data_IF_573557020669
#
_entry.id   IF_573557020669
#
_cell.length_a   1.000
_cell.length_b   1.000
_cell.length_c   1.000
_cell.angle_alpha   90.00
_cell.angle_beta   90.00
_cell.angle_gamma   90.00
#
_symmetry.space_group_name_H-M   'P 1'
#
loop_
_entity.id
_entity.type
_entity.pdbx_description
1 polymer ?
#
# COMPACT_ATOMS: atom_id res chain seq x y z
N UNK A 1 -13.04 -11.69 -38.45
CA UNK A 1 -11.60 -10.05 -38.49
C UNK A 1 -10.24 -10.88 -37.81
N UNK A 2 -10.80 -10.84 -36.30
CA UNK A 2 -9.63 -11.53 -35.14
C UNK A 2 -8.94 -12.94 -35.38
N UNK A 3 -10.00 -13.78 -36.02
CA UNK A 3 -9.84 -14.89 -36.36
C UNK A 3 -8.87 -15.23 -37.53
N UNK A 4 -8.83 -14.17 -38.65
CA UNK A 4 -8.27 -14.06 -39.28
C UNK A 4 -6.80 -13.50 -39.58
N UNK A 5 -7.12 -12.67 -38.65
CA UNK A 5 -5.77 -12.14 -37.87
C UNK A 5 -4.98 -12.93 -37.10
N UNK A 6 -5.08 -13.83 -36.50
CA UNK A 6 -5.04 -14.50 -35.40
C UNK A 6 -4.18 -15.82 -36.09
N UNK A 7 -4.96 -16.30 -37.00
CA UNK A 7 -3.96 -17.44 -38.40
C UNK A 7 -3.56 -16.96 -38.76
N UNK A 8 -2.97 -16.03 -39.31
CA UNK A 8 -2.18 -15.10 -40.21
C UNK A 8 -0.79 -15.10 -39.12
N UNK A 9 -1.02 -14.80 -38.17
CA UNK A 9 0.19 -14.15 -36.69
C UNK A 9 0.43 -15.49 -36.22
N UNK A 10 -0.05 -16.53 -36.44
CA UNK A 10 0.40 -17.91 -35.49
C UNK A 10 1.22 -18.64 -36.38
N UNK A 11 2.82 -18.17 -36.27
CA UNK A 11 4.35 -18.50 -36.20
C UNK A 11 5.06 -17.97 -35.46
N UNK A 12 5.79 -19.27 -34.76
CA UNK A 12 6.25 -18.97 -33.52
C UNK A 12 7.65 -19.23 -33.96
N UNK A 13 8.09 -19.57 -35.35
CA UNK A 13 9.00 -19.36 -36.09
C UNK A 13 9.12 -18.42 -36.92
N UNK A 14 8.91 -16.85 -37.22
CA UNK A 14 8.91 -16.31 -38.08
C UNK A 14 9.26 -15.02 -37.04
N UNK A 15 10.60 -14.43 -37.29
CA UNK A 15 10.86 -12.83 -36.73
C UNK A 15 9.61 -12.24 -36.87
N UNK A 16 8.51 -12.06 -36.52
CA UNK A 16 7.25 -11.13 -37.42
C UNK A 16 6.44 -10.47 -36.02
N UNK A 17 7.52 -9.51 -36.05
CA UNK A 17 7.67 -7.89 -35.52
C UNK A 17 6.17 -7.60 -34.87
N UNK A 18 5.27 -8.35 -34.32
CA UNK A 18 3.94 -7.76 -33.24
C UNK A 18 4.04 -8.46 -31.84
N UNK A 19 4.98 -8.10 -31.38
CA UNK A 19 5.52 -8.13 -29.46
C UNK A 19 3.99 -8.48 -28.66
N UNK A 20 2.99 -7.54 -29.05
CA UNK A 20 2.01 -7.56 -28.30
C UNK A 20 0.85 -8.54 -28.59
N UNK A 21 0.99 -9.55 -29.86
CA UNK A 21 -0.13 -9.94 -30.52
C UNK A 21 0.26 -11.33 -29.68
N UNK A 22 0.79 -11.99 -28.65
CA UNK A 22 0.59 -12.87 -28.20
C UNK A 22 1.25 -12.47 -26.82
N UNK A 23 1.27 -11.52 -26.25
CA UNK A 23 1.56 -11.06 -24.87
C UNK A 23 0.45 -11.79 -23.85
N UNK A 24 1.74 -12.08 -22.62
CA UNK A 24 0.95 -12.75 -21.80
C UNK A 24 -0.26 -12.59 -21.25
N UNK A 25 -0.58 -11.36 -20.69
CA UNK A 25 -2.00 -11.20 -20.20
C UNK A 25 -3.20 -10.91 -21.31
N UNK A 26 -2.67 -10.78 -22.55
CA UNK A 26 -3.78 -10.40 -23.67
C UNK A 26 -4.01 -11.48 -24.05
N UNK A 27 -3.12 -12.63 -24.34
CA UNK A 27 -3.25 -13.89 -24.82
C UNK A 27 -4.51 -14.98 -23.59
N UNK A 28 -4.32 -14.53 -22.26
CA UNK A 28 -5.19 -14.91 -21.70
C UNK A 28 -6.39 -14.37 -21.26
N UNK A 29 -6.67 -13.17 -21.62
CA UNK A 29 -8.03 -12.70 -21.51
C UNK A 29 -8.62 -12.73 -23.31
N UNK A 30 -8.08 -12.92 -24.00
CA UNK A 30 -8.77 -13.40 -25.25
C UNK A 30 -9.28 -15.03 -25.18
N UNK A 31 -8.30 -15.81 -24.58
CA UNK A 31 -8.80 -17.21 -24.05
C UNK A 31 -9.99 -17.24 -23.56
N UNK A 32 -10.23 -16.59 -22.27
CA UNK A 32 -11.06 -15.94 -21.95
C UNK A 32 -12.29 -15.65 -22.25
N UNK A 33 -12.33 -14.98 -23.32
CA UNK A 33 -13.51 -14.85 -24.72
C UNK A 33 -13.72 -15.76 -25.55
N UNK A 34 -12.51 -16.40 -26.28
CA UNK A 34 -12.67 -17.42 -27.31
C UNK A 34 -13.77 -18.60 -26.61
N UNK A 35 -13.45 -19.06 -25.42
CA UNK A 35 -14.08 -19.77 -24.51
C UNK A 35 -15.88 -19.23 -24.53
N UNK A 36 -16.07 -18.30 -23.98
CA UNK A 36 -17.35 -17.80 -23.76
C UNK A 36 -18.24 -17.51 -25.05
N UNK A 37 -17.48 -17.12 -26.30
CA UNK A 37 -17.86 -17.72 -27.58
C UNK A 37 -17.96 -19.14 -27.57
N UNK A 38 -17.16 -20.25 -27.62
CA UNK A 38 -17.62 -21.13 -28.00
C UNK A 38 -18.65 -21.80 -27.16
N UNK A 39 -18.78 -21.48 -25.86
CA UNK A 39 -20.03 -22.02 -25.00
C UNK A 39 -21.05 -21.64 -25.58
N UNK A 40 -21.24 -20.09 -25.78
CA UNK A 40 -22.42 -19.63 -26.42
C UNK A 40 -22.86 -20.41 -27.56
N UNK A 41 -21.86 -20.53 -28.51
CA UNK A 41 -22.20 -21.21 -29.96
C UNK A 41 -22.85 -22.57 -29.38
N UNK A 42 -22.34 -23.73 -28.68
CA UNK A 42 -22.40 -24.58 -28.01
C UNK A 42 -23.81 -24.59 -27.66
N UNK A 43 -24.17 -23.38 -26.81
CA UNK A 43 -25.60 -23.61 -26.03
C UNK A 43 -27.06 -23.54 -26.76
N UNK A 44 -26.25 -22.04 -27.40
CA UNK A 44 -27.63 -21.66 -28.34
C UNK A 44 -28.46 -22.34 -29.42
N UNK A 45 -29.28 -22.69 -29.21
CA UNK A 45 -30.51 -23.72 -30.04
C UNK A 45 -30.03 -22.93 -32.07
N UNK A 46 -30.32 -21.65 -32.13
CA UNK A 46 -30.64 -20.78 -33.46
C UNK A 46 -29.27 -20.40 -33.81
N UNK A 47 -28.14 -21.71 -33.93
CA UNK A 47 -26.80 -21.03 -34.05
C UNK A 47 -26.12 -21.70 -35.31
N UNK A 48 -27.39 -21.91 -36.43
CA UNK A 48 -27.63 -22.19 -38.17
C UNK A 48 -26.33 -21.41 -38.74
N UNK A 49 -26.13 -20.07 -38.55
CA UNK A 49 -25.07 -19.31 -39.23
C UNK A 49 -23.61 -19.12 -37.94
N UNK A 50 -23.40 -19.58 -37.05
CA UNK A 50 -22.33 -20.13 -36.35
C UNK A 50 -21.71 -21.28 -36.15
N UNK A 51 -22.55 -22.49 -36.53
CA UNK A 51 -21.92 -23.87 -36.52
C UNK A 51 -20.91 -23.81 -37.72
N UNK A 52 -21.20 -23.28 -38.85
CA UNK A 52 -19.96 -23.06 -40.00
C UNK A 52 -18.59 -22.52 -39.69
N UNK A 53 -18.24 -21.63 -38.51
CA UNK A 53 -17.16 -21.50 -37.26
C UNK A 53 -16.98 -22.40 -36.53
N UNK A 54 -17.10 -23.36 -36.26
CA UNK A 54 -16.96 -24.07 -35.55
C UNK A 54 -15.75 -24.81 -35.01
N UNK A 55 -15.08 -25.22 -36.35
CA UNK A 55 -14.38 -26.05 -36.58
C UNK A 55 -13.01 -24.86 -36.55
N UNK A 56 -12.67 -23.46 -37.32
CA UNK A 56 -12.04 -22.35 -36.80
C UNK A 56 -11.86 -22.07 -35.15
N UNK A 57 -13.36 -22.15 -34.85
CA UNK A 57 -13.05 -22.08 -32.90
C UNK A 57 -12.54 -22.62 -32.67
N UNK A 58 -12.26 -24.32 -32.79
CA UNK A 58 -11.81 -25.29 -31.97
C UNK A 58 -10.17 -25.25 -32.55
N UNK A 59 -9.89 -24.87 -34.10
CA UNK A 59 -8.12 -24.68 -33.85
C UNK A 59 -7.87 -23.60 -32.84
N UNK A 60 -8.78 -22.94 -33.13
CA UNK A 60 -8.31 -21.41 -32.09
C UNK A 60 -8.14 -21.16 -30.91
N UNK A 61 -8.73 -22.14 -30.16
CA UNK A 61 -8.71 -23.30 -28.39
C UNK A 61 -7.05 -24.15 -28.83
N UNK A 62 -7.46 -24.78 -29.28
CA UNK A 62 -5.70 -25.53 -30.29
C UNK A 62 -4.66 -24.79 -30.01
N UNK A 63 -4.57 -23.43 -30.81
CA UNK A 63 -3.22 -22.65 -31.12
C UNK A 63 -3.57 -21.85 -29.43
N UNK A 64 -4.38 -21.92 -29.10
CA UNK A 64 -4.63 -20.44 -27.68
C UNK A 64 -3.84 -21.71 -26.08
N UNK A 65 -3.92 -22.59 -26.50
CA UNK A 65 -3.61 -23.81 -25.31
C UNK A 65 -1.94 -24.40 -25.47
N UNK A 66 -1.94 -24.39 -26.84
CA UNK A 66 -0.47 -24.63 -27.32
C UNK A 66 0.59 -23.31 -27.00
N UNK A 67 -0.32 -22.32 -27.16
CA UNK A 67 0.52 -20.75 -26.91
C UNK A 67 0.94 -20.63 -25.29
N UNK A 68 -0.41 -20.65 -24.42
CA UNK A 68 -0.23 -20.49 -23.06
C UNK A 68 0.96 -21.46 -22.32
N UNK A 69 0.76 -23.05 -22.96
CA UNK A 69 1.53 -24.12 -22.14
C UNK A 69 2.92 -23.60 -21.96
N UNK A 70 3.32 -23.07 -23.48
CA UNK A 70 4.42 -22.46 -23.54
C UNK A 70 5.23 -21.36 -23.49
N UNK A 71 4.24 -20.34 -23.46
CA UNK A 71 4.22 -18.94 -22.78
C UNK A 71 5.25 -19.43 -21.49
N UNK A 72 5.91 -18.55 -21.14
CA UNK A 72 6.42 -17.77 -19.48
C UNK A 72 5.58 -17.66 -18.92
N UNK A 73 4.93 -18.12 -17.58
CA UNK A 73 3.89 -17.52 -16.99
C UNK A 73 4.42 -16.21 -16.68
N UNK A 74 3.10 -15.28 -16.54
CA UNK A 74 3.94 -13.97 -16.46
C UNK A 74 4.34 -13.37 -14.68
N UNK A 75 5.23 -12.51 -14.13
CA UNK A 75 4.94 -12.09 -13.05
C UNK A 75 3.62 -11.49 -12.53
N UNK A 76 3.28 -11.84 -10.86
CA UNK A 76 2.48 -10.95 -10.37
C UNK A 76 0.91 -11.41 -11.12
N UNK A 77 0.28 -9.90 -11.06
CA UNK A 77 -1.09 -10.20 -11.62
C UNK A 77 -1.48 -11.13 -12.44
N UNK A 78 -0.60 -10.76 -13.78
CA UNK A 78 -0.99 -11.04 -15.26
C UNK A 78 -1.21 -12.33 -15.12
N UNK A 79 -0.38 -12.82 -14.23
CA UNK A 79 -0.31 -14.58 -14.18
C UNK A 79 -1.59 -15.54 -14.28
N UNK A 80 -2.58 -14.26 -13.75
CA UNK A 80 -3.60 -14.91 -12.94
C UNK A 80 -4.88 -15.48 -14.62
N UNK A 81 -4.59 -14.31 -15.19
CA UNK A 81 -5.20 -14.31 -16.65
C UNK A 81 -5.13 -15.24 -17.82
N UNK A 82 -4.04 -15.86 -17.67
CA UNK A 82 -2.75 -16.64 -18.27
C UNK A 82 -3.62 -18.01 -17.50
N UNK A 83 -3.77 -17.94 -16.33
CA UNK A 83 -3.89 -19.86 -16.03
C UNK A 83 -5.61 -19.83 -16.00
N UNK A 84 -6.19 -18.98 -15.61
CA UNK A 84 -7.38 -18.82 -15.77
C UNK A 84 -8.14 -19.20 -17.35
N UNK A 85 -7.66 -18.45 -18.21
CA UNK A 85 -7.74 -18.43 -19.80
C UNK A 85 -7.32 -19.76 -20.77
N UNK A 86 -6.34 -20.43 -19.74
CA UNK A 86 -6.18 -21.84 -19.86
C UNK A 86 -7.34 -22.75 -19.10
N UNK A 87 -8.13 -22.99 -18.12
CA UNK A 87 -8.53 -23.28 -17.81
C UNK A 87 -9.70 -23.18 -18.16
N UNK A 88 -10.54 -21.93 -18.46
CA UNK A 88 -11.83 -22.01 -19.30
C UNK A 88 -11.69 -22.83 -20.86
N UNK A 89 -10.29 -22.64 -21.26
CA UNK A 89 -10.28 -23.63 -22.88
C UNK A 89 -10.16 -24.89 -22.60
N UNK A 90 -9.39 -25.33 -21.65
CA UNK A 90 -9.67 -26.98 -21.11
C UNK A 90 -10.69 -27.92 -21.36
N UNK A 91 -11.68 -26.72 -20.56
CA UNK A 91 -13.05 -26.87 -19.35
C UNK A 91 -14.17 -27.69 -21.15
N UNK A 92 -13.71 -26.66 -22.33
CA UNK A 92 -14.20 -26.61 -23.37
C UNK A 92 -13.95 -27.85 -24.54
N UNK A 93 -12.91 -27.84 -24.11
CA UNK A 93 -12.01 -29.16 -25.25
C UNK A 93 -12.86 -30.28 -25.31
N UNK A 94 -12.81 -30.70 -26.62
CA UNK A 94 -13.61 -32.00 -26.60
C UNK A 94 -12.62 -33.18 -26.98
N UNK A 95 -11.26 -33.24 -26.68
CA UNK A 95 -9.72 -33.70 -26.79
C UNK A 95 -9.51 -34.99 -25.93
N UNK A 96 -8.58 -35.84 -25.87
CA UNK A 96 -8.49 -37.34 -25.61
C UNK A 96 -8.58 -37.26 -23.87
N UNK A 97 -9.19 -37.74 -23.00
CA UNK A 97 -9.68 -37.41 -21.69
C UNK A 97 -8.76 -37.30 -20.68
N UNK A 98 -7.98 -38.48 -20.74
CA UNK A 98 -6.63 -38.70 -19.81
C UNK A 98 -5.40 -37.50 -19.51
N UNK A 99 -5.24 -37.32 -20.73
CA UNK A 99 -4.17 -36.09 -21.12
C UNK A 99 -5.14 -34.69 -20.39
N UNK A 100 -6.36 -34.36 -20.80
CA UNK A 100 -7.18 -33.19 -20.48
C UNK A 100 -6.97 -33.18 -18.98
N UNK A 101 -7.61 -34.22 -18.11
CA UNK A 101 -7.72 -34.16 -16.79
C UNK A 101 -6.13 -33.93 -16.12
N UNK A 102 -5.12 -34.49 -16.22
CA UNK A 102 -3.94 -34.16 -15.36
C UNK A 102 -4.01 -32.46 -15.87
N UNK A 103 -3.34 -32.46 -17.25
CA UNK A 103 -3.49 -30.58 -17.01
C UNK A 103 -4.19 -29.72 -16.37
N UNK A 104 -5.92 -30.09 -16.44
CA UNK A 104 -6.56 -29.65 -15.83
C UNK A 104 -6.31 -29.39 -14.41
N UNK A 105 -5.91 -30.60 -13.65
CA UNK A 105 -5.36 -30.39 -12.53
C UNK A 105 -4.03 -29.71 -12.17
N UNK A 106 -3.32 -29.69 -12.45
CA UNK A 106 -1.83 -29.27 -13.15
C UNK A 106 -2.36 -27.38 -13.13
N UNK A 107 -3.20 -27.19 -14.05
CA UNK A 107 -3.50 -25.67 -13.81
C UNK A 107 -4.52 -25.15 -13.06
N UNK A 108 -5.16 -25.63 -12.08
CA UNK A 108 -5.73 -25.42 -10.75
C UNK A 108 -5.30 -25.24 -9.90
N UNK A 109 -3.83 -26.25 -9.71
CA UNK A 109 -2.89 -26.17 -8.91
C UNK A 109 -2.14 -24.92 -8.92
N UNK A 110 -1.61 -24.67 -10.35
CA UNK A 110 -0.83 -23.19 -10.45
C UNK A 110 -1.65 -21.98 -10.29
N UNK A 111 -3.16 -21.93 -10.35
CA UNK A 111 -4.02 -21.01 -9.98
C UNK A 111 -3.88 -20.90 -8.34
N UNK A 112 -3.72 -21.72 -7.50
CA UNK A 112 -4.22 -22.13 -6.28
C UNK A 112 -2.21 -21.13 -5.58
N UNK A 113 -0.99 -21.78 -6.42
CA UNK A 113 0.38 -21.26 -6.21
C UNK A 113 0.17 -19.51 -6.39
N UNK A 114 -0.78 -19.67 -7.86
CA UNK A 114 -0.64 -18.11 -7.91
C UNK A 114 -1.63 -17.00 -7.01
N UNK A 115 -2.69 -17.75 -6.70
CA UNK A 115 -3.77 -16.61 -5.07
C UNK A 115 -2.52 -16.90 -4.20
N UNK A 116 -2.22 -17.77 -4.03
CA UNK A 116 -1.14 -17.89 -2.67
C UNK A 116 -0.13 -17.05 -2.74
N UNK A 117 0.71 -16.39 -3.75
CA UNK A 117 1.50 -15.52 -3.87
C UNK A 117 0.85 -14.03 -4.30
N UNK A 118 -0.17 -14.22 -4.29
CA UNK A 118 -1.06 -12.61 -4.36
C UNK A 118 -1.96 -12.37 -2.72
N UNK A 119 -2.40 -12.94 -1.91
CA UNK A 119 -2.50 -13.18 -0.61
C UNK A 119 -1.69 -13.48 0.53
N UNK A 120 -1.65 -12.96 1.87
CA UNK A 120 -1.65 -13.32 2.89
C UNK A 120 -2.55 -13.89 3.51
N UNK A 121 -2.19 -14.89 4.51
CA UNK A 121 -3.27 -15.42 5.07
C UNK A 121 -4.45 -14.63 6.09
N UNK A 122 -4.19 -13.98 6.57
CA UNK A 122 -4.65 -12.53 7.50
C UNK A 122 -5.64 -11.45 5.92
N UNK A 123 -5.59 -12.15 4.77
CA UNK A 123 -6.26 -11.69 3.78
C UNK A 123 -5.20 -9.88 3.78
N UNK A 124 -4.64 -9.81 3.30
CA UNK A 124 -4.10 -9.11 2.75
C UNK A 124 -3.36 -9.47 1.96
N UNK A 125 -3.34 -8.48 1.24
CA UNK A 125 -2.88 -8.32 -0.49
C UNK A 125 -1.41 -8.22 -0.25
N UNK A 126 -0.67 -8.49 -0.96
CA UNK A 126 1.28 -8.90 -0.81
C UNK A 126 1.62 -7.41 -2.04
N UNK A 127 1.23 -6.74 -2.62
CA UNK A 127 1.96 -5.65 -3.80
C UNK A 127 1.80 -4.14 -2.42
N UNK A 128 1.41 -4.41 -1.26
CA UNK A 128 1.74 -2.89 -0.83
C UNK A 128 0.75 -1.94 -1.39
N UNK A 129 -0.53 -2.48 -1.88
CA UNK A 129 -1.31 -0.91 -2.40
C UNK A 129 -2.50 -1.12 -2.31
N UNK A 130 -3.44 0.16 -1.48
CA UNK A 130 -4.59 -0.62 -1.38
C UNK A 130 -5.54 -1.10 -2.57
N UNK A 131 -4.94 0.12 -3.47
CA UNK A 131 -6.19 -0.09 -4.46
C UNK A 131 -5.92 -1.30 -5.64
N UNK A 132 -4.15 -1.93 -5.36
CA UNK A 132 -4.03 -3.63 -5.82
C UNK A 132 -4.82 -4.50 -4.91
N UNK A 133 -4.92 -4.21 -3.69
CA UNK A 133 -5.79 -5.13 -2.53
C UNK A 133 -7.50 -5.52 -3.46
N UNK A 134 -8.01 -3.83 -3.85
CA UNK A 134 -9.08 -4.30 -4.35
C UNK A 134 -9.42 -4.58 -5.61
N UNK A 135 -8.10 -4.43 -6.82
CA UNK A 135 -8.19 -4.78 -8.23
C UNK A 135 -8.13 -6.56 -8.57
N UNK A 136 -7.29 -6.96 -7.51
CA UNK A 136 -6.75 -8.39 -7.14
C UNK A 136 -8.22 -9.12 -6.44
N UNK A 137 -8.49 -8.76 -5.55
CA UNK A 137 -9.95 -9.37 -5.17
C UNK A 137 -11.07 -9.12 -5.80
N UNK A 138 -11.12 -8.63 -6.55
CA UNK A 138 -12.71 -8.11 -7.54
C UNK A 138 -11.80 -8.90 -8.22
N UNK A 139 -11.28 -9.52 -9.21
CA UNK A 139 -10.39 -10.01 -9.95
C UNK A 139 -10.71 -11.60 -9.61
N UNK A 140 -10.27 -12.27 -8.58
CA UNK A 140 -10.25 -13.47 -7.98
C UNK A 140 -12.10 -13.92 -7.73
N UNK A 141 -12.77 -12.75 -7.48
CA UNK A 141 -14.50 -13.32 -6.39
C UNK A 141 -15.40 -12.98 -7.95
N UNK A 142 -14.77 -12.61 -9.46
CA UNK A 142 -15.22 -13.04 -10.64
C UNK A 142 -14.43 -14.59 -11.53
N UNK A 143 -13.39 -14.91 -11.16
CA UNK A 143 -13.05 -15.95 -11.69
C UNK A 143 -13.05 -16.80 -11.26
N UNK A 144 -13.01 -17.23 -9.60
CA UNK A 144 -13.10 -18.40 -8.97
C UNK A 144 -14.34 -18.67 -8.30
N UNK A 145 -15.05 -19.98 -9.03
CA UNK A 145 -15.91 -20.88 -8.31
C UNK A 145 -15.72 -22.12 -8.02
N UNK A 146 -16.53 -22.72 -7.51
CA UNK A 146 -16.56 -24.25 -6.75
C UNK A 146 -16.25 -24.73 -7.95
N UNK A 147 -17.44 -24.49 -9.51
CA UNK A 147 -17.40 -25.76 -10.25
C UNK A 147 -16.35 -25.57 -11.17
N UNK A 148 -15.75 -24.36 -11.05
CA UNK A 148 -14.18 -24.34 -12.07
C UNK A 148 -13.00 -25.05 -11.34
N UNK A 149 -12.97 -24.03 -9.94
CA UNK A 149 -11.70 -24.55 -9.10
C UNK A 149 -12.45 -25.53 -8.14
N UNK A 150 -12.48 -26.81 -7.86
CA UNK A 150 -13.77 -27.46 -6.83
C UNK A 150 -12.47 -27.50 -5.38
N UNK A 151 -11.24 -27.45 -5.71
CA UNK A 151 -10.17 -28.11 -4.31
C UNK A 151 -9.48 -27.15 -3.53
N UNK A 152 -10.45 -25.53 -3.91
CA UNK A 152 -10.24 -24.39 -3.50
C UNK A 152 -10.85 -24.36 -2.21
N UNK A 153 -11.22 -24.63 -1.14
CA UNK A 153 -11.88 -24.05 -0.40
C UNK A 153 -10.83 -22.96 0.49
N UNK A 154 -9.96 -23.18 1.08
CA UNK A 154 -9.27 -22.40 1.79
C UNK A 154 -8.91 -20.73 0.91
N UNK A 155 -8.95 -20.84 -0.32
CA UNK A 155 -8.77 -19.68 -0.82
C UNK A 155 -9.74 -18.61 -0.81
N UNK A 156 -11.33 -19.29 -1.05
CA UNK A 156 -12.35 -18.88 -0.10
C UNK A 156 -12.27 -18.12 0.86
N UNK A 157 -11.65 -18.53 1.86
CA UNK A 157 -11.84 -17.72 3.26
C UNK A 157 -10.94 -17.26 3.50
N UNK A 158 -9.49 -16.67 2.87
CA UNK A 158 -8.85 -16.03 2.38
C UNK A 158 -9.24 -14.68 1.40
N UNK A 159 -10.05 -15.26 0.75
CA UNK A 159 -11.04 -13.78 0.03
C UNK A 159 -12.25 -13.21 0.87
N UNK A 160 -12.98 -14.01 1.67
CA UNK A 160 -13.43 -13.19 2.58
C UNK A 160 -13.01 -12.56 3.73
N UNK A 161 -11.79 -12.84 4.41
CA UNK A 161 -10.98 -11.89 4.84
C UNK A 161 -10.75 -10.67 4.20
N UNK A 162 -9.66 -11.29 2.62
CA UNK A 162 -9.61 -9.78 2.15
C UNK A 162 -10.51 -8.89 1.58
N UNK A 163 -11.87 -9.15 1.65
CA UNK A 163 -13.26 -8.51 1.27
C UNK A 163 -13.54 -7.43 2.89
N UNK A 164 -13.44 -8.30 3.47
CA UNK A 164 -13.61 -7.51 5.30
C UNK A 164 -12.67 -6.53 5.61
N UNK A 165 -11.33 -6.98 4.65
CA UNK A 165 -10.25 -6.03 5.17
C UNK A 165 -9.69 -4.82 4.21
N UNK A 166 -10.87 -5.26 3.70
CA UNK A 166 -11.06 -3.89 2.33
C UNK A 166 -11.04 -2.41 3.32
N UNK A 167 -12.01 -2.76 4.15
CA UNK A 167 -12.22 -1.39 4.72
C UNK A 167 -11.02 -0.32 5.35
N UNK A 168 -10.32 -1.54 5.91
CA UNK A 168 -8.93 -0.78 6.60
C UNK A 168 -7.80 0.09 4.78
N UNK A 169 -8.16 -0.51 3.61
CA UNK A 169 -7.47 0.18 2.69
C UNK A 169 -7.85 1.92 2.41
N UNK A 170 -8.78 2.25 3.03
CA UNK A 170 -9.20 3.32 3.05
C UNK A 170 -9.31 4.35 4.79
N UNK A 171 -9.66 5.37 4.42
CA UNK A 171 -9.99 6.23 5.16
C UNK A 171 -10.93 5.95 5.90
N UNK A 172 -11.80 6.81 7.19
CA UNK A 172 -13.47 6.54 7.15
C UNK A 172 -13.95 7.59 6.44
N UNK A 173 -13.89 8.56 5.76
CA UNK A 173 -14.52 9.06 4.66
C UNK A 173 -14.73 8.88 3.27
N UNK A 174 -14.05 7.26 2.92
CA UNK A 174 -13.70 6.56 1.94
C UNK A 174 -12.89 6.97 1.12
N UNK A 175 -11.90 8.07 1.38
CA UNK A 175 -11.44 8.10 0.46
C UNK A 175 -10.00 7.05 0.57
N UNK A 176 -9.59 6.14 -0.52
CA UNK A 176 -8.13 5.16 -0.31
C UNK A 176 -6.91 5.82 -0.13
N UNK A 177 -6.35 4.90 1.04
CA UNK A 177 -5.28 5.05 1.27
C UNK A 177 -3.84 5.27 0.48
N UNK A 178 -3.46 6.34 0.11
CA UNK A 178 -2.53 6.68 -1.48
C UNK A 178 -1.70 5.31 -0.99
N UNK A 179 -1.25 4.74 -0.17
CA UNK A 179 -0.06 3.72 -0.37
C UNK A 179 0.43 2.93 -1.11
N UNK A 180 1.61 2.97 -1.45
CA UNK A 180 2.03 2.40 -2.78
C UNK A 180 1.79 2.63 -4.12
N UNK A 181 1.44 2.27 -5.27
CA UNK A 181 0.67 2.63 -6.31
C UNK A 181 -0.25 2.59 -6.42
N UNK A 182 -1.33 3.41 -5.34
CA UNK A 182 -2.61 3.25 -5.43
C UNK A 182 -3.02 4.87 -5.72
N UNK A 183 -4.09 4.91 -6.53
CA UNK A 183 -4.83 6.14 -7.05
C UNK A 183 -6.19 6.64 -6.12
N UNK A 184 -6.05 7.93 -6.23
CA UNK A 184 -7.32 8.76 -5.42
C UNK A 184 -8.99 8.02 -5.73
N UNK A 185 -9.31 8.07 -4.97
CA UNK A 185 -10.40 7.80 -5.27
C UNK A 185 -11.42 7.66 -4.14
N UNK A 186 -12.33 7.91 -3.97
CA UNK A 186 -14.00 7.83 -3.01
C UNK A 186 -14.45 6.96 -3.33
N UNK A 187 -14.71 6.03 -2.27
CA UNK A 187 -15.76 4.67 -2.88
C UNK A 187 -16.40 4.63 -1.96
N UNK A 188 -17.63 3.47 -2.51
CA UNK A 188 -18.91 3.10 -1.61
C UNK A 188 -18.38 1.80 -0.84
N UNK A 189 -17.85 2.25 0.68
CA UNK A 189 -17.99 0.69 1.30
C UNK A 189 -18.63 -0.14 0.64
N UNK A 190 -17.96 -1.64 1.23
CA UNK A 190 -18.79 -2.74 0.71
C UNK A 190 -19.92 -3.24 2.01
N UNK A 191 -20.78 -3.74 2.24
CA UNK A 191 -21.72 -4.11 3.64
C UNK A 191 -21.03 -5.10 4.72
N UNK A 192 -20.13 -5.78 3.66
CA UNK A 192 -19.20 -6.62 4.30
C UNK A 192 -17.72 -6.19 5.07
N UNK A 193 -18.17 -5.06 5.06
CA UNK A 193 -16.31 -4.20 5.06
C UNK A 193 -16.68 -3.51 6.64
N UNK A 194 -15.68 -3.80 7.69
CA UNK A 194 -15.76 -3.84 8.58
C UNK A 194 -14.39 -3.31 9.41
N UNK A 195 -14.43 -1.95 9.80
CA UNK A 195 -12.72 -1.75 11.14
C UNK A 195 -13.56 -2.06 12.22
N UNK A 196 -12.84 -2.85 13.30
CA UNK A 196 -12.48 -3.23 14.39
C UNK A 196 -11.69 -2.16 15.49
N UNK A 197 -13.02 -1.30 16.07
CA UNK A 197 -12.28 -0.37 17.45
C UNK A 197 -11.12 -1.41 18.08
N UNK A 198 -10.58 -0.16 18.28
CA UNK A 198 -8.74 -0.36 18.92
C UNK A 198 -7.87 -0.57 17.68
N UNK A 199 -7.06 -1.44 18.24
CA UNK A 199 -5.54 -1.69 17.53
C UNK A 199 -5.82 -3.15 16.75
N UNK A 200 -5.61 -3.42 15.32
CA UNK A 200 -5.46 -4.00 14.54
C UNK A 200 -4.64 -3.94 13.83
N UNK A 201 -3.17 -5.51 14.10
CA UNK A 201 -2.03 -5.39 13.63
C UNK A 201 -2.47 -6.94 12.37
N UNK A 202 -2.01 -6.34 11.08
CA UNK A 202 -1.48 -7.70 10.56
C UNK A 202 -0.74 -7.91 10.15
N UNK A 203 0.57 -9.06 11.18
CA UNK A 203 1.23 -9.00 11.27
C UNK A 203 2.47 -10.16 9.63
N UNK A 204 1.59 -10.42 8.80
CA UNK A 204 2.43 -10.84 7.74
C UNK A 204 2.58 -9.76 6.86
N UNK A 205 1.19 -8.57 6.76
CA UNK A 205 1.90 -7.32 5.63
C UNK A 205 2.14 -6.22 6.28
N UNK A 206 2.68 -6.46 8.11
CA UNK A 206 2.96 -5.01 8.29
C UNK A 206 2.18 -3.55 8.41
N UNK A 207 0.63 -4.04 8.41
CA UNK A 207 -0.19 -3.31 8.63
C UNK A 207 -0.46 -2.98 10.22
N UNK A 208 -0.70 -1.89 10.87
CA UNK A 208 -0.95 -1.55 11.48
C UNK A 208 -2.16 -0.16 11.93
N UNK A 209 -3.30 -0.05 12.43
CA UNK A 209 -4.36 0.38 12.27
C UNK A 209 -4.84 0.37 13.73
N UNK A 210 -5.13 1.68 14.60
CA UNK A 210 -5.74 2.53 15.42
C UNK A 210 -7.04 2.59 15.40
N UNK A 211 -8.06 2.31 15.25
CA UNK A 211 -9.32 2.64 15.31
C UNK A 211 -10.53 3.13 16.07
N UNK A 212 -10.76 4.21 16.38
CA UNK A 212 -11.87 4.42 17.37
C UNK A 212 -13.51 5.02 16.86
N UNK A 213 -14.48 4.12 17.40
CA UNK A 213 -15.88 4.53 16.86
C UNK A 213 -16.41 5.53 17.57
N UNK A 214 -16.58 6.93 16.28
CA UNK A 214 -16.92 8.06 17.48
C UNK A 214 -17.81 8.53 16.21
N UNK A 215 -18.70 9.85 16.98
CA UNK A 215 -19.41 11.11 15.80
C UNK A 215 -18.87 11.20 14.70
N UNK A 216 -17.25 11.24 14.86
CA UNK A 216 -16.25 11.51 13.81
C UNK A 216 -15.20 10.35 13.77
N UNK A 217 -15.00 9.51 13.35
CA UNK A 217 -14.13 8.32 13.43
C UNK A 217 -12.71 9.13 13.90
N UNK A 218 -12.11 8.10 14.57
CA UNK A 218 -10.61 8.58 14.57
C UNK A 218 -9.66 6.97 14.07
N UNK A 219 -8.77 7.42 12.85
CA UNK A 219 -8.00 6.26 12.09
C UNK A 219 -6.36 7.06 11.97
N UNK A 220 -5.25 5.60 12.45
CA UNK A 220 -3.98 6.15 12.42
C UNK A 220 -3.68 4.84 11.73
N UNK A 221 -3.03 5.37 10.84
CA UNK A 221 -2.59 4.07 9.76
C UNK A 221 -0.87 4.03 10.65
N UNK A 222 -0.51 2.86 10.56
CA UNK A 222 1.63 2.65 10.18
C UNK A 222 1.49 1.72 9.70
N UNK A 223 2.83 1.71 8.95
CA UNK A 223 3.32 0.58 8.15
C UNK A 223 4.62 0.32 8.72
N UNK A 224 4.81 -1.41 9.23
CA UNK A 224 5.88 -1.21 9.98
C UNK A 224 6.86 -2.78 8.99
N UNK A 225 6.38 -2.77 8.02
CA UNK A 225 7.36 -4.09 7.76
C UNK A 225 7.34 -3.67 6.11
N UNK A 226 8.61 -4.26 5.75
CA UNK A 226 9.20 -4.51 3.83
C UNK A 226 9.32 -5.54 3.23
N UNK A 227 8.76 -6.05 2.72
CA UNK A 227 8.48 -7.88 2.60
C UNK A 227 9.00 -8.28 0.45
N UNK A 228 8.17 -7.13 -0.03
CA UNK A 228 8.43 -7.31 -1.42
C UNK A 228 8.72 -5.75 -2.03
N UNK A 229 8.86 -5.46 -3.29
CA UNK A 229 9.11 -4.42 -4.19
C UNK A 229 8.18 -4.05 -4.91
N UNK A 230 6.77 -4.91 -4.76
CA UNK A 230 5.75 -4.72 -6.39
C UNK A 230 5.24 -3.43 -5.63
N UNK A 231 4.64 -2.59 -6.47
CA UNK A 231 4.23 -1.27 -6.46
C UNK A 231 4.49 -0.64 -4.78
N UNK A 232 5.88 -0.82 -4.29
CA UNK A 232 6.08 -0.46 -2.86
C UNK A 232 6.64 1.08 -3.16
N UNK A 233 7.02 1.62 -2.31
CA UNK A 233 7.78 2.60 -2.33
C UNK A 233 8.35 3.43 -1.05
N UNK A 234 9.62 4.31 -1.03
CA UNK A 234 10.11 4.28 0.01
C UNK A 234 10.22 5.12 1.58
N UNK A 235 9.04 4.27 2.15
CA UNK A 235 8.05 4.76 2.83
C UNK A 235 7.97 4.03 3.99
N UNK A 236 9.37 3.46 4.37
CA UNK A 236 9.45 2.83 5.82
C UNK A 236 9.33 3.36 7.38
N UNK A 237 8.14 2.92 8.07
CA UNK A 237 7.24 3.60 9.16
C UNK A 237 6.15 4.35 8.73
N UNK A 238 5.99 5.05 7.74
CA UNK A 238 4.74 5.58 7.11
C UNK A 238 4.18 5.39 7.89
N UNK A 239 2.76 7.07 8.12
CA UNK A 239 1.57 6.61 9.24
C UNK A 239 0.81 7.45 8.16
N UNK A 240 -0.51 7.62 8.58
CA UNK A 240 -1.71 8.13 8.06
C UNK A 240 -2.50 8.39 9.03
N UNK A 241 -3.06 9.75 9.56
CA UNK A 241 -3.84 9.96 10.65
C UNK A 241 -5.22 10.72 10.03
N UNK A 242 -6.46 10.03 10.04
CA UNK A 242 -7.91 11.00 10.05
C UNK A 242 -8.06 11.17 11.24
N UNK A 243 -9.00 12.49 12.09
CA UNK A 243 -9.15 13.02 12.58
C UNK A 243 -10.54 14.18 12.84
N UNK A 244 -11.75 13.99 13.61
CA UNK A 244 -12.78 15.04 13.05
C UNK A 244 -13.13 14.73 11.74
N UNK A 245 -13.41 14.19 11.34
CA UNK A 245 -13.72 14.23 10.04
C UNK A 245 -13.06 14.09 8.68
N UNK A 246 -11.69 14.30 8.70
CA UNK A 246 -10.61 14.99 7.96
C UNK A 246 -9.56 14.30 7.62
N UNK A 247 -8.95 14.15 6.79
CA UNK A 247 -7.45 13.07 6.30
C UNK A 247 -6.53 14.44 7.21
N UNK A 248 -5.68 14.23 8.08
CA UNK A 248 -4.50 15.32 8.58
C UNK A 248 -3.69 14.96 7.55
N UNK A 249 -3.12 13.74 8.32
CA UNK A 249 -1.74 13.23 7.09
C UNK A 249 -2.17 12.27 6.25
N UNK A 250 -1.11 12.85 5.40
CA UNK A 250 -1.62 12.10 3.83
C UNK A 250 -0.36 11.62 3.55
N UNK A 251 -0.59 10.65 2.24
CA UNK A 251 0.53 10.35 1.44
C UNK A 251 0.49 10.65 -0.40
N UNK A 252 1.64 11.11 -0.55
CA UNK A 252 1.78 11.53 -1.86
C UNK A 252 1.25 11.13 -3.18
N UNK A 253 1.01 9.33 -2.90
CA UNK A 253 0.35 8.92 -3.90
C UNK A 253 1.34 7.97 -4.97
N UNK A 254 0.59 7.65 -6.17
CA UNK A 254 1.62 7.33 -7.58
C UNK A 254 1.97 8.25 -8.91
N UNK A 255 1.38 9.39 -8.43
CA UNK A 255 1.77 9.73 -10.14
C UNK A 255 1.36 9.17 -11.40
N UNK A 256 2.48 8.56 -11.71
CA UNK A 256 2.35 7.85 -13.05
C UNK A 256 2.96 6.57 -12.79
N UNK A 257 3.46 5.85 -14.20
CA UNK A 257 4.40 4.47 -14.15
C UNK A 257 5.69 4.90 -14.75
N UNK A 258 5.81 5.98 -15.14
CA UNK A 258 6.73 6.45 -16.00
C UNK A 258 8.18 6.94 -15.01
N UNK A 259 9.02 5.97 -14.38
CA UNK A 259 9.93 5.74 -13.99
C UNK A 259 10.95 7.05 -13.44
N UNK A 260 11.38 7.68 -15.37
CA UNK A 260 11.88 8.83 -15.49
C UNK A 260 11.13 10.14 -15.17
N UNK A 261 10.23 10.31 -14.73
CA UNK A 261 9.70 11.40 -14.80
C UNK A 261 9.62 11.57 -13.36
N UNK A 262 9.90 13.34 -12.97
CA UNK A 262 10.42 13.60 -11.77
C UNK A 262 9.21 13.78 -10.75
N UNK A 263 8.38 13.67 -10.78
CA UNK A 263 6.96 13.48 -9.71
C UNK A 263 6.80 12.41 -9.37
N UNK A 264 7.04 11.53 -10.49
CA UNK A 264 7.34 9.52 -10.04
C UNK A 264 8.00 9.43 -9.76
N UNK A 265 9.31 10.06 -9.61
CA UNK A 265 10.69 9.79 -8.77
C UNK A 265 10.34 10.21 -7.00
N UNK A 266 10.09 11.36 -6.98
CA UNK A 266 9.46 12.20 -5.91
C UNK A 266 8.21 11.18 -5.25
N UNK A 267 7.15 11.07 -5.83
CA UNK A 267 6.24 10.17 -5.24
C UNK A 267 6.53 8.91 -4.34
N UNK A 268 7.46 8.18 -5.06
CA UNK A 268 7.99 7.17 -4.35
C UNK A 268 9.46 7.19 -3.51
N UNK A 269 10.18 8.13 -4.00
CA UNK A 269 10.49 8.53 -2.46
C UNK A 269 10.07 8.68 -1.52
N UNK A 270 11.18 8.44 -0.64
CA UNK A 270 11.11 8.63 0.94
C UNK A 270 10.98 10.10 2.00
N UNK A 271 11.08 10.95 1.18
CA UNK A 271 10.71 12.31 1.37
C UNK A 271 9.34 12.86 0.62
N UNK A 272 8.46 11.85 0.25
CA UNK A 272 6.91 11.82 -0.25
C UNK A 272 6.30 11.26 1.06
N UNK A 273 6.45 10.53 2.14
CA UNK A 273 6.01 10.12 3.15
C UNK A 273 6.15 10.44 4.56
N UNK A 274 5.33 10.17 5.62
CA UNK A 274 5.28 10.49 6.61
C UNK A 274 6.39 9.63 7.55
N UNK A 275 7.68 10.28 7.32
CA UNK A 275 8.97 9.42 7.74
C UNK A 275 10.34 9.97 8.11
N UNK A 276 11.17 9.26 8.66
CA UNK A 276 12.25 10.02 9.25
C UNK A 276 13.35 9.66 7.81
N UNK A 277 13.89 10.93 7.52
CA UNK A 277 15.10 10.52 6.65
C UNK A 277 16.46 10.88 7.59
N UNK A 278 17.43 10.03 6.62
CA UNK A 278 18.80 9.90 7.21
C UNK A 278 19.68 10.03 5.69
N UNK A 279 20.30 11.66 6.19
CA UNK A 279 21.36 11.76 5.03
C UNK A 279 20.74 12.65 4.08
N UNK A 280 19.29 13.09 3.72
CA UNK A 280 18.47 13.26 3.01
C UNK A 280 18.62 12.01 1.63
N UNK A 281 18.52 10.81 1.86
CA UNK A 281 18.52 9.54 0.81
C UNK A 281 17.24 9.30 0.83
N UNK A 282 16.89 7.76 -0.46
CA UNK A 282 16.21 7.56 0.00
C UNK A 282 16.46 5.87 0.54
N UNK A 283 15.51 5.55 1.30
CA UNK A 283 15.40 4.01 1.77
C UNK A 283 15.57 2.94 0.76
N UNK A 284 16.56 2.15 1.08
CA UNK A 284 16.76 1.09 -0.17
C UNK A 284 15.83 0.01 -0.27
N UNK A 285 15.32 -0.08 -1.29
CA UNK A 285 14.28 -0.98 -2.06
C UNK A 285 14.63 -2.36 -2.30
N UNK A 286 16.25 -2.68 -1.82
CA UNK A 286 16.80 -4.21 -2.10
C UNK A 286 16.35 -5.25 -1.84
N UNK A 287 16.10 -6.53 -1.90
CA UNK A 287 15.86 -7.34 -1.41
C UNK A 287 16.46 -8.13 -0.17
N UNK A 288 17.74 -7.77 -0.08
CA UNK A 288 18.45 -8.05 1.34
C UNK A 288 18.34 -7.11 2.31
N UNK A 289 17.00 -5.91 2.65
CA UNK A 289 16.73 -5.19 3.37
C UNK A 289 15.36 -5.62 3.58
N UNK A 290 15.01 -6.87 2.87
CA UNK A 290 13.62 -7.26 3.53
C UNK A 290 13.48 -7.64 5.36
N UNK A 291 12.16 -6.86 5.57
CA UNK A 291 12.07 -7.53 7.16
C UNK A 291 10.44 -7.71 6.89
N UNK A 292 10.34 -8.60 7.77
CA UNK A 292 8.90 -8.61 8.56
C UNK A 292 8.61 -7.37 9.62
N UNK A 293 7.52 -7.95 10.12
CA UNK A 293 6.52 -6.17 10.76
C UNK A 293 8.13 -6.16 11.64
N UNK A 294 8.36 -5.16 12.33
CA UNK A 294 9.68 -4.24 13.34
C UNK A 294 8.67 -3.89 14.34
N UNK A 295 7.52 -4.09 14.43
CA UNK A 295 6.63 -3.25 15.74
C UNK A 295 6.93 -4.03 16.52
N UNK A 296 7.42 -3.84 17.98
CA UNK A 296 7.95 -4.47 19.04
C UNK A 296 6.42 -4.56 20.78
N UNK A 297 6.12 -3.30 20.15
CA UNK A 297 5.01 -2.92 21.21
C UNK A 297 3.84 -2.30 21.11
N UNK A 298 2.39 -3.12 21.10
CA UNK A 298 1.22 -2.60 20.87
C UNK A 298 0.54 -2.68 22.01
N UNK A 299 0.44 -1.66 22.60
CA UNK A 299 -0.62 -1.04 23.97
C UNK A 299 -1.44 -0.33 24.19
N UNK A 300 -2.49 -0.48 24.65
CA UNK A 300 -3.94 0.32 24.74
C UNK A 300 -4.05 0.76 26.55
N UNK A 301 -3.35 2.07 26.78
CA UNK A 301 -3.20 2.42 27.99
C UNK A 301 -4.78 2.71 28.35
N UNK A 302 -5.20 3.43 29.39
CA UNK A 302 -6.46 3.57 29.99
C UNK A 302 -6.52 4.88 28.97
N UNK A 303 -6.04 6.10 28.52
CA UNK A 303 -6.63 6.82 27.83
C UNK A 303 -5.23 7.07 26.76
N UNK A 304 -5.15 6.45 26.30
CA UNK A 304 -3.88 6.15 25.05
C UNK A 304 -3.07 5.03 24.57
N UNK A 305 -3.17 4.89 23.06
CA UNK A 305 -2.15 3.97 22.32
C UNK A 305 -0.58 4.36 22.44
N UNK A 306 0.18 3.14 22.93
CA UNK A 306 1.46 2.68 22.08
C UNK A 306 1.93 2.34 21.59
N UNK A 307 2.48 2.63 20.15
CA UNK A 307 2.87 1.84 19.00
C UNK A 307 4.40 1.77 19.04
N UNK A 308 5.27 0.61 19.12
CA UNK A 308 6.84 0.66 19.07
C UNK A 308 7.42 0.22 18.16
N UNK A 309 8.26 0.59 17.12
CA UNK A 309 9.03 -0.32 16.62
C UNK A 309 10.47 0.49 16.44
N UNK A 310 11.20 -0.72 16.07
CA UNK A 310 12.92 -0.18 16.50
C UNK A 310 13.48 -1.22 15.14
N UNK A 311 14.31 -0.65 14.58
CA UNK A 311 15.09 -1.06 13.34
C UNK A 311 16.92 -0.37 13.31
N UNK A 312 17.26 -1.52 12.28
CA UNK A 312 18.72 -0.85 12.17
C UNK A 312 18.55 -1.11 10.93
N UNK A 313 18.76 0.14 10.17
CA UNK A 313 19.68 0.24 8.47
C UNK A 313 20.75 0.27 8.49
N UNK A 314 20.92 -1.11 7.80
CA UNK A 314 22.50 -1.46 7.73
C UNK A 314 23.14 -0.60 6.41
N UNK A 315 22.18 0.14 5.39
CA UNK A 315 23.03 1.03 5.00
C UNK A 315 23.01 2.18 5.23
N UNK A 316 22.51 2.67 6.05
CA UNK A 316 23.06 3.85 7.10
C UNK A 316 24.10 3.71 7.79
N UNK A 317 23.69 2.65 8.71
CA UNK A 317 24.79 2.36 9.66
C UNK A 317 24.13 3.04 10.87
N UNK A 318 22.53 3.00 11.28
CA UNK A 318 22.18 4.21 11.80
C UNK A 318 20.83 2.91 12.67
N UNK A 319 20.99 2.82 14.23
CA UNK A 319 19.37 2.15 14.42
C UNK A 319 18.22 3.76 14.88
N UNK A 320 17.00 3.36 14.57
CA UNK A 320 15.38 4.10 14.95
C UNK A 320 14.86 3.53 15.18
N UNK A 321 14.33 4.09 16.52
CA UNK A 321 12.81 3.73 16.85
C UNK A 321 11.62 4.81 17.08
N UNK A 322 11.01 4.15 16.47
CA UNK A 322 9.54 5.09 16.47
C UNK A 322 8.52 4.71 17.22
N UNK A 323 8.37 5.82 17.88
CA UNK A 323 7.22 5.84 19.16
C UNK A 323 6.30 6.36 18.61
N UNK A 324 4.91 6.01 18.80
CA UNK A 324 3.90 6.43 18.79
C UNK A 324 2.48 6.64 19.82
N UNK A 325 2.50 7.87 20.26
CA UNK A 325 1.56 8.09 21.40
C UNK A 325 0.20 8.10 20.68
N UNK A 326 -0.95 7.57 20.55
CA UNK A 326 -1.80 8.76 20.08
C UNK A 326 -3.28 8.22 20.93
N UNK A 327 -3.70 9.43 21.51
CA UNK A 327 -4.96 10.00 22.12
C UNK A 327 -6.10 10.08 21.15
N UNK A 328 -6.85 9.54 20.57
CA UNK A 328 -8.12 9.96 19.37
C UNK A 328 -8.50 11.04 19.93
N UNK A 329 -8.94 12.31 19.04
CA UNK A 329 -9.19 13.27 19.42
C UNK A 329 -8.84 13.84 19.93
N UNK A 330 -7.54 13.70 21.19
CA UNK A 330 -6.85 14.45 21.60
C UNK A 330 -5.25 15.11 21.43
N UNK A 331 -4.49 14.10 20.81
CA UNK A 331 -3.01 13.93 20.60
C UNK A 331 -2.72 13.05 19.50
N UNK A 332 -1.84 13.22 18.48
CA UNK A 332 -0.81 12.03 17.98
C UNK A 332 0.80 12.56 18.37
N UNK A 333 1.54 11.77 19.18
CA UNK A 333 3.09 12.27 19.00
C UNK A 333 3.59 11.40 18.44
N UNK A 334 4.60 11.53 17.76
CA UNK A 334 5.91 10.82 17.42
C UNK A 334 6.79 10.96 17.43
N UNK A 335 7.43 9.96 18.51
CA UNK A 335 9.09 10.19 18.59
C UNK A 335 10.47 9.17 17.67
N UNK A 336 10.86 9.88 16.99
CA UNK A 336 12.09 9.03 16.23
C UNK A 336 13.59 9.41 17.53
N UNK A 337 13.62 8.12 17.55
CA UNK A 337 15.20 7.95 18.37
C UNK A 337 16.07 7.45 17.67
N UNK A 338 17.39 7.86 17.05
CA UNK A 338 18.24 7.36 16.30
C UNK A 338 19.95 7.64 16.94
N UNK A 339 20.77 6.48 16.89
CA UNK A 339 21.94 6.31 16.83
C UNK A 339 22.61 5.63 15.61
N UNK A 340 23.83 5.92 15.38
CA UNK A 340 24.58 6.29 14.79
C UNK A 340 25.88 6.78 15.36
N UNK A 341 27.36 6.15 14.49
CA UNK A 341 29.02 6.53 15.27
C UNK A 341 29.03 7.75 14.57
N UNK A 342 28.81 7.37 13.73
CA UNK A 342 29.30 8.98 12.62
C UNK A 342 27.78 9.92 12.64
N UNK A 343 28.35 11.44 12.76
CA UNK A 343 26.81 11.95 12.60
C UNK A 343 26.17 12.02 11.63
N UNK A 344 24.67 12.42 11.64
CA UNK A 344 23.80 11.94 10.59
C UNK A 344 23.36 13.46 10.39
N UNK A 345 22.49 13.30 8.94
CA UNK A 345 21.57 14.44 9.28
C UNK A 345 20.12 13.87 9.14
N UNK A 346 19.34 13.77 10.06
CA UNK A 346 18.26 13.28 10.27
C UNK A 346 17.17 14.28 10.25
N UNK A 347 15.78 14.00 9.39
CA UNK A 347 14.90 14.84 9.02
C UNK A 347 13.63 14.24 9.29
N UNK A 348 12.98 14.38 10.47
CA UNK A 348 11.40 13.95 10.30
C UNK A 348 10.55 14.65 10.02
N UNK A 349 9.48 14.43 8.78
CA UNK A 349 9.04 14.67 7.82
C UNK A 349 7.51 14.22 7.67
N UNK A 350 6.82 15.32 7.51
CA UNK A 350 5.35 15.37 7.60
C UNK A 350 4.37 15.93 6.49
N UNK A 351 3.12 15.40 5.99
CA UNK A 351 2.71 15.81 4.88
C UNK A 351 0.91 15.88 5.15
N UNK A 352 0.79 17.04 5.50
CA UNK A 352 -0.29 17.70 5.65
C UNK A 352 -1.66 17.80 4.99
N UNK A 353 -2.95 17.25 5.07
CA UNK A 353 -3.44 17.83 3.88
C UNK A 353 -3.30 18.69 2.96
N UNK A 354 -3.75 18.71 1.85
CA UNK A 354 -3.66 20.44 1.27
C UNK A 354 -4.55 21.43 1.07
N UNK A 355 -6.39 20.79 1.62
CA UNK A 355 -7.00 21.20 2.26
C UNK A 355 -6.96 21.96 3.50
N UNK A 356 -5.84 21.65 4.10
CA UNK A 356 -5.24 22.34 5.45
C UNK A 356 -4.94 23.75 5.68
N UNK A 357 -5.30 24.65 6.15
CA UNK A 357 -5.22 26.07 6.12
C UNK A 357 -3.78 26.17 7.65
N UNK A 358 -2.48 26.22 6.96
CA UNK A 358 -1.66 26.34 8.10
C UNK A 358 -0.92 27.92 8.25
N UNK A 359 -1.27 28.26 9.29
CA UNK A 359 -0.57 29.30 9.85
C UNK A 359 0.52 29.10 11.40
N UNK A 360 1.23 30.07 11.09
CA UNK A 360 2.29 29.95 12.18
C UNK A 360 1.91 31.18 13.63
N UNK A 361 1.86 30.57 14.64
CA UNK A 361 1.57 31.33 16.42
C UNK A 361 2.65 30.95 17.25
N UNK A 362 3.45 31.67 17.76
CA UNK A 362 4.06 31.29 19.06
C UNK A 362 4.57 30.35 19.27
N UNK A 363 5.58 29.67 18.15
CA UNK A 363 6.42 28.45 17.66
C UNK A 363 5.71 27.03 17.46
N UNK A 364 3.88 27.19 17.25
CA UNK A 364 3.15 26.36 16.84
C UNK A 364 3.02 26.51 15.29
N UNK A 365 2.63 25.46 14.73
CA UNK A 365 1.78 25.19 13.60
C UNK A 365 0.31 24.95 13.64
N UNK A 366 -0.25 25.83 13.02
CA UNK A 366 -2.36 25.91 13.27
C UNK A 366 -2.64 26.10 12.51
N UNK A 367 -3.47 24.39 12.47
CA UNK A 367 -5.02 24.90 11.51
C UNK A 367 -6.70 24.62 11.82
N UNK A 368 -7.23 24.74 11.61
CA UNK A 368 -8.71 25.18 11.73
C UNK A 368 -9.42 24.00 11.47
N UNK A 369 -9.38 22.98 12.31
CA UNK A 369 -10.16 21.43 11.06
C UNK A 369 -11.29 21.81 11.36
N UNK A 370 -12.48 21.76 12.53
CA UNK A 370 -13.85 22.04 12.06
C UNK A 370 -13.91 23.86 12.35
N UNK A 371 -15.34 24.13 13.01
CA UNK A 371 -15.84 25.51 13.37
C UNK A 371 -15.29 25.31 15.20
N UNK A 372 -14.94 24.49 15.31
CA UNK A 372 -14.58 24.30 17.24
C UNK A 372 -13.28 23.48 17.17
N UNK A 373 -12.70 23.04 16.15
CA UNK A 373 -11.62 22.60 16.57
C UNK A 373 -10.59 22.88 15.96
N UNK A 374 -9.34 22.94 16.69
CA UNK A 374 -7.60 23.71 16.16
C UNK A 374 -6.79 22.57 15.97
N UNK A 375 -5.58 22.09 15.13
CA UNK A 375 -5.02 21.74 15.44
C UNK A 375 -3.48 22.63 15.66
N UNK A 376 -3.21 21.92 16.82
CA UNK A 376 -1.74 22.77 17.02
C UNK A 376 -0.55 21.83 16.85
N UNK A 377 0.63 22.42 15.87
CA UNK A 377 1.87 21.17 16.08
C UNK A 377 2.99 21.61 16.47
N UNK A 378 3.59 21.18 17.14
CA UNK A 378 4.73 22.19 18.06
C UNK A 378 5.93 20.41 17.52
N UNK A 379 7.27 20.67 16.86
CA UNK A 379 8.09 20.08 16.99
C UNK A 379 9.46 20.17 17.36
N UNK A 380 10.28 19.11 18.12
CA UNK A 380 11.19 19.15 18.25
C UNK A 380 12.45 18.59 18.09
N UNK A 381 13.67 18.89 18.39
CA UNK A 381 14.92 17.68 18.27
C UNK A 381 15.49 17.95 19.33
N UNK A 382 16.20 16.76 20.07
CA UNK A 382 17.11 17.37 21.40
C UNK A 382 18.04 16.34 21.14
N UNK A 383 18.98 16.87 20.52
CA UNK A 383 21.10 16.79 20.57
C UNK A 383 21.40 16.16 22.13
N UNK A 384 21.16 14.54 22.18
CA UNK A 384 21.68 14.15 22.81
C UNK A 384 22.81 14.44 23.63
N UNK A 385 24.01 14.59 22.91
CA UNK A 385 25.14 14.28 22.85
C UNK A 385 25.25 16.19 23.54
N UNK A 386 25.09 16.91 23.27
CA UNK A 386 24.94 18.23 23.84
C UNK A 386 23.75 18.95 24.87
N UNK A 387 22.47 17.90 25.39
CA UNK A 387 22.22 18.29 25.42
C UNK A 387 21.21 19.71 25.56
N UNK A 388 21.08 19.73 23.88
CA UNK A 388 20.58 21.00 23.46
C UNK A 388 19.09 20.88 22.56
N UNK A 389 18.70 21.51 23.12
CA UNK A 389 17.08 21.77 22.46
C UNK A 389 16.89 22.61 21.01
N UNK A 390 16.51 21.79 19.97
CA UNK A 390 16.39 22.65 18.50
C UNK A 390 14.62 22.69 18.49
N UNK A 391 14.25 24.22 18.30
CA UNK A 391 12.61 24.01 17.76
C UNK A 391 12.38 24.94 16.64
N UNK A 392 13.08 24.46 15.54
CA UNK A 392 13.09 24.96 13.95
C UNK A 392 11.87 23.23 13.27
N UNK A 393 10.95 24.27 12.74
CA UNK A 393 10.10 23.80 12.37
C UNK A 393 9.94 24.38 10.28
N UNK A 394 10.23 23.57 9.90
CA UNK A 394 10.49 24.09 8.33
C UNK A 394 8.86 23.62 7.61
N UNK A 395 7.97 24.62 6.84
CA UNK A 395 6.87 24.61 6.15
C UNK A 395 6.77 25.11 5.30
N UNK A 396 6.37 24.29 4.36
CA UNK A 396 5.73 24.82 2.75
C UNK A 396 5.23 24.02 2.19
N UNK A 397 4.75 24.40 0.95
CA UNK A 397 3.50 24.13 0.45
C UNK A 397 3.55 24.36 -1.30
N UNK A 398 4.28 22.87 -1.79
CA UNK A 398 4.11 22.86 -3.05
C UNK A 398 5.62 23.51 -3.24
N UNK A 399 6.21 23.31 -3.48
CA UNK A 399 7.91 23.61 -4.45
C UNK A 399 8.35 23.13 -5.63
N UNK A 400 8.42 23.79 -6.38
CA UNK A 400 8.93 23.33 -7.40
C UNK A 400 10.02 22.85 -7.99
N UNK A 401 10.83 23.94 -7.42
CA UNK A 401 12.30 23.45 -7.27
C UNK A 401 13.29 22.76 -6.93
N UNK A 402 12.60 21.95 -5.82
CA UNK A 402 12.97 21.04 -5.28
C UNK A 402 11.93 19.78 -5.75
N UNK A 403 10.79 19.95 -6.05
CA UNK A 403 9.84 18.79 -6.15
C UNK A 403 9.30 18.44 -4.96
N UNK A 404 8.73 19.32 -4.01
CA UNK A 404 8.15 18.78 -2.79
C UNK A 404 7.01 19.30 -2.21
N UNK A 405 6.49 19.15 -1.33
CA UNK A 405 5.01 19.01 -0.86
C UNK A 405 4.05 19.22 -2.13
N UNK A 406 4.02 17.73 -2.49
CA UNK A 406 2.75 17.56 -3.83
C UNK A 406 2.19 16.52 -3.40
N UNK A 407 1.20 16.28 -3.62
CA UNK A 407 0.34 14.93 -3.56
C UNK A 407 -0.65 14.24 -5.16
N UNK A 408 -0.57 13.58 -5.28
CA UNK A 408 -1.04 13.07 -6.79
C UNK A 408 -2.51 12.12 -6.69
N UNK A 409 -3.16 13.36 -7.28
CA UNK A 409 -4.40 12.50 -7.08
C UNK A 409 -5.20 12.52 -8.60
N UNK A 410 -4.33 12.27 -9.42
CA UNK A 410 -4.72 11.46 -10.37
C UNK A 410 -3.96 11.33 -11.75
N UNK A 411 -3.95 10.50 -12.68
CA UNK A 411 -2.61 10.43 -13.50
C UNK A 411 -2.14 11.66 -14.02
N UNK A 412 -0.62 11.67 -13.78
CA UNK A 412 0.11 13.15 -14.11
C UNK A 412 -0.70 14.06 -13.78
N UNK A 413 -0.99 14.33 -12.20
CA UNK A 413 -1.84 15.44 -12.33
C UNK A 413 -1.38 15.22 -10.48
N UNK A 414 -0.75 16.68 -9.94
CA UNK A 414 -0.34 16.56 -8.79
C UNK A 414 -1.21 18.15 -8.03
N UNK A 415 -1.37 18.38 -7.11
CA UNK A 415 -1.74 19.24 -6.32
C UNK A 415 -0.44 19.61 -5.24
N UNK A 416 -0.52 21.04 -5.23
CA UNK A 416 0.13 21.43 -3.89
C UNK A 416 0.21 21.05 -2.60
N UNK A 417 0.67 20.51 -2.06
CA UNK A 417 0.41 19.92 -0.69
C UNK A 417 1.18 20.61 1.02
N UNK A 418 1.11 20.17 1.48
CA UNK A 418 1.82 20.95 2.79
C UNK A 418 2.92 19.81 3.56
N UNK A 419 4.01 20.32 3.14
CA UNK A 419 5.33 19.34 4.28
C UNK A 419 5.41 20.19 5.47
N UNK A 420 5.88 19.52 6.14
CA UNK A 420 6.43 20.07 7.55
C UNK A 420 7.71 19.12 7.67
N UNK A 421 8.58 19.59 8.43
CA UNK A 421 9.78 18.67 9.06
C UNK A 421 10.47 19.69 10.00
N UNK A 422 11.66 18.76 10.78
CA UNK A 422 12.66 19.42 11.46
C UNK A 422 13.84 18.35 11.10
N UNK A 423 14.95 19.32 11.13
CA UNK A 423 15.74 18.46 10.43
C UNK A 423 17.22 18.80 11.55
N UNK A 424 18.35 18.13 11.68
CA UNK A 424 19.55 18.17 12.86
C UNK A 424 20.43 17.14 12.26
N UNK A 425 21.55 17.19 12.38
CA UNK A 425 23.26 16.54 12.56
C UNK A 425 23.21 16.75 13.66
N UNK A 426 23.35 14.97 13.63
CA UNK A 426 24.26 14.58 14.99
C UNK A 426 24.54 13.14 14.76
N UNK A 427 24.77 12.36 16.30
CA UNK A 427 25.36 11.06 16.56
C UNK A 427 24.26 10.77 17.33
N UNK A 428 23.39 11.35 17.80
CA UNK A 428 22.60 10.59 18.88
C UNK A 428 21.69 11.95 18.96
N UNK A 429 20.07 11.37 18.85
CA UNK A 429 18.81 12.65 18.75
C UNK A 429 17.69 11.87 19.08
N UNK A 430 17.10 12.67 19.50
CA UNK A 430 15.51 12.28 19.58
C UNK A 430 14.77 13.66 18.63
N UNK A 431 14.02 13.19 17.71
CA UNK A 431 13.08 14.06 17.07
C UNK A 431 11.83 13.95 17.71
N UNK A 432 11.12 14.57 17.99
CA UNK A 432 9.21 14.46 18.69
C UNK A 432 8.66 15.64 17.84
N UNK A 433 7.44 15.11 17.53
CA UNK A 433 6.48 16.19 16.79
C UNK A 433 5.11 15.81 17.50
N UNK A 434 4.40 16.68 17.94
CA UNK A 434 3.24 16.69 19.09
C UNK A 434 1.91 17.26 17.75
N UNK A 435 1.12 16.63 17.28
CA UNK A 435 -0.24 17.35 16.75
C UNK A 435 -1.18 17.08 17.85
N UNK A 436 -1.75 18.41 18.45
CA UNK A 436 -2.81 18.29 19.46
C UNK A 436 -4.05 19.02 18.87
N UNK A 437 -5.07 18.95 19.46
CA UNK A 437 -6.25 19.25 19.21
C UNK A 437 -7.31 19.97 20.40
N UNK A 438 -7.37 21.12 19.95
CA UNK A 438 -8.08 22.42 21.39
C UNK A 438 -7.18 22.89 22.41
N UNK A 439 -6.13 22.15 22.89
CA UNK A 439 -5.06 22.17 23.27
C UNK A 439 -3.79 22.94 23.43
N UNK A 440 -2.85 23.77 23.28
CA UNK A 440 -1.64 23.95 22.83
C UNK A 440 -1.24 22.86 23.54
N UNK A 441 -0.34 21.91 23.23
CA UNK A 441 0.80 21.07 24.19
C UNK A 441 2.37 21.25 24.07
N UNK A 442 2.78 21.85 24.98
CA UNK A 442 4.49 21.92 24.79
C UNK A 442 5.25 20.71 25.04
N UNK A 443 6.12 20.49 24.95
CA UNK A 443 6.84 19.31 25.15
C UNK A 443 8.10 19.27 25.64
N UNK A 444 8.99 18.72 26.46
CA UNK A 444 10.29 18.80 26.56
C UNK A 444 10.54 17.10 26.37
N UNK A 445 11.75 17.06 25.84
CA UNK A 445 12.33 15.81 25.29
C UNK A 445 13.54 15.61 26.47
N UNK A 446 13.25 14.75 27.19
CA UNK A 446 14.45 15.04 28.92
C UNK A 446 15.71 13.30 28.25
N UNK A 447 16.76 13.26 28.13
CA UNK A 447 17.53 11.47 28.45
C UNK A 447 17.11 11.72 30.01
N UNK A 448 16.37 10.10 30.20
CA UNK A 448 17.30 9.46 31.38
C UNK A 448 18.10 8.33 31.57
N UNK A 449 18.48 8.13 32.39
CA UNK A 449 19.69 6.94 32.54
C UNK A 449 19.05 5.59 31.67
N UNK A 450 19.82 4.35 31.39
CA UNK A 450 19.89 3.78 30.18
C UNK A 450 19.07 4.08 29.23
N UNK A 451 19.17 4.54 28.76
CA UNK A 451 18.79 5.35 27.07
C UNK A 451 17.39 5.90 27.21
N UNK A 452 16.19 5.77 27.90
CA UNK A 452 14.99 5.86 28.35
C UNK A 452 14.79 7.79 28.22
N UNK A 453 13.76 7.85 27.30
CA UNK A 453 13.36 9.61 26.78
C UNK A 453 11.92 9.74 28.11
N UNK A 454 12.39 10.26 28.79
CA UNK A 454 11.36 11.78 29.43
C UNK A 454 10.73 12.20 28.35
N UNK A 455 9.13 12.16 28.60
CA UNK A 455 8.63 13.05 28.27
C UNK A 455 7.98 14.17 29.43
N UNK A 456 7.84 15.28 29.47
CA UNK A 456 7.47 16.38 30.18
C UNK A 456 6.81 17.38 29.14
N UNK A 457 5.44 17.58 29.73
CA UNK A 457 4.26 17.91 29.33
C UNK A 457 4.39 19.28 30.44
N UNK A 458 3.95 20.58 29.58
CA UNK A 458 3.44 21.64 30.65
C UNK A 458 3.60 21.73 31.69
N UNK A 459 4.92 22.22 32.72
CA UNK A 459 5.10 21.91 33.72
C UNK A 459 3.87 21.12 34.64
N UNK A 460 3.27 19.91 33.92
CA UNK A 460 2.72 18.92 34.66
C UNK A 460 3.30 17.63 34.70
N UNK A 461 3.55 16.82 35.33
CA UNK A 461 4.06 15.41 35.15
C UNK A 461 3.13 14.34 34.78
N UNK A 462 3.05 14.25 33.68
CA UNK A 462 2.48 13.29 32.82
C UNK A 462 3.96 12.74 32.23
N UNK A 463 4.05 11.07 32.80
CA UNK A 463 4.63 10.48 32.97
C UNK A 463 4.86 9.71 31.21
N UNK A 464 5.64 9.78 30.25
CA UNK A 464 5.32 8.19 29.24
C UNK A 464 6.79 8.56 29.21
N UNK A 465 7.13 6.87 30.08
CA UNK A 465 8.06 6.45 29.97
C UNK A 465 8.24 5.32 28.69
N UNK A 466 8.88 4.71 27.92
CA UNK A 466 8.82 3.98 26.66
C UNK A 466 10.32 3.88 25.77
#
# INVERSE_FOLDING_TARGET
RDIVDTKKNFDFDRENNNSFAWHDMATGLRSMKIAFVLEAIVKLEDTHSFKKYLDDFYMLVNLHIKALKIQKLASGNHAIFQVHGLMLLLRLFPGNFSDMKILKEQTEKKMLEIFYNQFFQEGIHKENSANYHSFILNTFEKILSKEIYPDSIEIFKILEKAKKNCAYMHFPNAETLLTGDSDYKVIKPRKEEEIKEGITHFKESGYTYVYEENDNPSMLYFDTAFLNRAHRHADFFNILLYEYGKNILVDAGKYSYVKDNPFRQYCSSTRAHNVLMINNEDYRLDRKYFFTSKLEKTEKKENHYHLKTAHYYEYFVASHDRHIFYKPMEFLFVIDVLRSKDPKNYKQIFHLHQDLDISEEGGFLESRITDDVVMHIKMKALEISENTIHEDIVSSKGNEGDIEGYRALGHNEVVDNYVIYNEIESHHVSLGSMFSFNKKIDFDLVLIEDNTIKLVFDNQKEIIEG
#
